data_IF_459693937011
#
_entry.id   IF_459693937011
#
_cell.length_a   1.000
_cell.length_b   1.000
_cell.length_c   1.000
_cell.angle_alpha   90.00
_cell.angle_beta   90.00
_cell.angle_gamma   90.00
#
_symmetry.space_group_name_H-M   'P 1'
#
loop_
_entity.id
_entity.type
_entity.pdbx_description
1 polymer ?
#
# COMPACT_ATOMS: atom_id res chain seq x y z
N UNK A 1 42.12 15.75 42.02
CA UNK A 1 40.72 14.90 41.49
C UNK A 1 40.51 15.65 40.29
N UNK A 2 40.84 14.33 39.67
CA UNK A 2 40.80 14.21 38.31
C UNK A 2 40.03 13.25 37.91
N UNK A 3 38.09 13.62 37.93
CA UNK A 3 37.92 11.98 37.96
C UNK A 3 37.52 11.66 36.03
N UNK A 4 38.45 10.86 35.59
CA UNK A 4 38.02 10.13 34.68
C UNK A 4 37.02 9.50 34.60
N UNK A 5 35.86 9.90 33.73
CA UNK A 5 34.68 9.14 33.53
C UNK A 5 34.80 7.90 32.43
N UNK A 6 35.07 7.10 32.38
CA UNK A 6 35.42 5.94 31.81
C UNK A 6 33.84 5.40 31.22
N UNK A 7 33.33 5.96 30.08
CA UNK A 7 32.51 6.15 29.82
C UNK A 7 32.63 4.57 28.69
N UNK A 8 32.06 3.38 28.89
CA UNK A 8 32.37 2.53 27.97
C UNK A 8 31.47 2.29 26.83
N UNK A 9 32.17 2.73 25.86
CA UNK A 9 32.20 2.24 24.37
C UNK A 9 30.76 1.41 24.24
N UNK A 10 29.27 1.60 24.33
CA UNK A 10 28.35 1.46 23.89
C UNK A 10 28.36 2.02 22.39
N UNK A 11 29.26 1.78 21.05
CA UNK A 11 28.55 1.84 19.92
C UNK A 11 27.22 1.48 19.51
N UNK A 12 25.72 2.23 19.80
CA UNK A 12 24.71 1.79 19.18
C UNK A 12 24.57 1.55 17.81
N UNK A 13 24.93 0.59 17.37
CA UNK A 13 25.05 0.38 15.58
C UNK A 13 23.32 0.81 15.40
N UNK A 14 23.32 1.33 14.39
CA UNK A 14 21.76 2.13 14.37
C UNK A 14 21.33 0.87 13.73
N UNK A 15 19.89 1.06 14.60
CA UNK A 15 18.83 -0.18 14.24
C UNK A 15 18.40 -0.53 12.99
N UNK A 16 19.09 -1.37 12.26
CA UNK A 16 18.85 -1.74 10.94
C UNK A 16 17.22 -1.33 10.62
N UNK A 17 16.85 -0.38 10.07
CA UNK A 17 14.69 -0.44 9.93
C UNK A 17 14.98 -1.03 8.81
N UNK A 18 14.18 -2.00 9.04
CA UNK A 18 13.66 -2.88 7.72
C UNK A 18 12.67 -1.92 6.83
N UNK A 19 12.88 -1.27 5.61
CA UNK A 19 12.35 -0.91 5.02
C UNK A 19 12.02 -2.06 3.72
N UNK A 20 10.41 -1.32 3.81
CA UNK A 20 10.00 -2.65 3.47
C UNK A 20 10.71 -2.04 1.07
N UNK A 21 10.79 -2.44 0.37
CA UNK A 21 11.24 -2.04 -1.18
C UNK A 21 9.29 -1.74 -1.08
N UNK A 22 9.66 -1.05 -2.31
CA UNK A 22 8.91 -0.48 -2.84
C UNK A 22 7.36 -1.42 -3.53
N UNK A 23 8.02 -2.61 -4.07
CA UNK A 23 7.61 -4.02 -4.26
C UNK A 23 6.38 -4.57 -3.48
N UNK A 24 7.47 -4.95 -2.27
CA UNK A 24 6.52 -5.58 -0.86
C UNK A 24 5.41 -4.28 -0.68
N UNK A 25 5.33 -3.35 -0.71
CA UNK A 25 4.43 -2.22 0.07
C UNK A 25 3.46 -2.87 -1.50
N UNK A 26 3.50 -2.71 -2.74
CA UNK A 26 2.85 -2.96 -3.26
C UNK A 26 1.58 -3.98 -3.43
N UNK A 27 2.58 -4.64 -3.17
CA UNK A 27 2.02 -6.36 -3.10
C UNK A 27 1.41 -6.54 -1.95
N UNK A 28 1.45 -6.00 -0.82
CA UNK A 28 0.60 -5.84 0.64
C UNK A 28 -0.58 -4.62 0.23
N UNK A 29 -0.90 -3.56 -0.66
CA UNK A 29 -1.50 -2.90 -0.99
C UNK A 29 -2.44 -3.72 -1.44
N UNK A 30 -2.02 -4.43 -2.58
CA UNK A 30 -3.13 -5.09 -3.73
C UNK A 30 -4.17 -6.31 -3.00
N UNK A 31 -2.84 -7.27 -1.93
CA UNK A 31 -3.54 -8.57 -1.06
C UNK A 31 -4.58 -7.73 0.00
N UNK A 32 -4.46 -6.39 -0.21
CA UNK A 32 -5.17 -6.09 1.24
C UNK A 32 -6.49 -5.30 0.38
N UNK A 33 -6.27 -5.04 -0.98
CA UNK A 33 -7.82 -4.75 -1.54
C UNK A 33 -8.57 -5.59 -2.32
N UNK A 34 -8.02 -6.59 -2.18
CA UNK A 34 -8.47 -7.93 -3.04
C UNK A 34 -9.30 -8.69 -1.41
N UNK A 35 -8.37 -8.74 -0.47
CA UNK A 35 -9.64 -9.14 0.72
C UNK A 35 -10.64 -8.49 1.11
N UNK A 36 -10.89 -6.98 1.19
CA UNK A 36 -11.38 -6.34 1.58
C UNK A 36 -12.58 -6.38 0.91
N UNK A 37 -11.97 -6.30 -0.80
CA UNK A 37 -13.55 -6.66 -1.56
C UNK A 37 -14.11 -7.93 -1.30
N UNK A 38 -13.31 -8.93 -1.53
CA UNK A 38 -13.80 -10.68 -1.12
C UNK A 38 -14.72 -10.14 0.26
N UNK A 39 -14.17 -9.52 1.20
CA UNK A 39 -15.27 -9.27 2.69
C UNK A 39 -16.20 -8.06 2.17
N UNK A 40 -16.44 -7.57 1.21
CA UNK A 40 -17.40 -6.93 1.00
C UNK A 40 -18.66 -7.49 0.33
N UNK A 41 -18.54 -8.67 -0.65
CA UNK A 41 -19.03 -9.38 -1.16
C UNK A 41 -19.62 -10.35 -0.57
N UNK A 42 -18.86 -11.14 0.25
CA UNK A 42 -19.47 -11.99 0.99
C UNK A 42 -20.63 -11.61 1.97
N UNK A 43 -20.06 -10.52 2.85
CA UNK A 43 -21.22 -9.95 3.53
C UNK A 43 -22.64 -9.46 2.97
N UNK A 44 -21.90 -8.98 1.31
CA UNK A 44 -23.05 -8.75 0.58
C UNK A 44 -24.65 -9.80 0.47
N UNK A 45 -23.85 -10.96 0.61
CA UNK A 45 -24.57 -12.68 0.38
C UNK A 45 -25.63 -12.30 1.44
N UNK A 46 -25.05 -11.81 2.41
CA UNK A 46 -25.49 -12.82 3.36
C UNK A 46 -26.42 -11.68 4.92
N UNK A 47 -26.16 -10.95 3.87
CA UNK A 47 -27.06 -9.39 4.48
C UNK A 47 -28.61 -9.38 3.86
N UNK A 48 -29.51 -9.18 4.89
CA UNK A 48 -30.67 -8.73 4.43
C UNK A 48 -31.12 -7.28 4.47
N UNK A 49 -30.97 -6.64 4.73
CA UNK A 49 -30.53 -5.12 4.89
C UNK A 49 -30.13 -5.04 3.67
N UNK A 50 -31.59 -4.31 2.48
CA UNK A 50 -31.20 -4.30 1.19
C UNK A 50 -30.03 -2.81 1.48
N UNK A 51 -30.06 -1.75 1.81
CA UNK A 51 -29.53 -0.44 1.86
C UNK A 51 -28.30 -1.04 2.20
N UNK A 52 -27.37 -1.71 3.14
CA UNK A 52 -26.51 -2.68 3.65
C UNK A 52 -25.95 -3.14 2.29
N UNK A 53 -26.65 -4.14 2.05
CA UNK A 53 -26.01 -4.74 0.65
C UNK A 53 -25.49 -4.56 -0.35
N UNK A 54 -26.48 -3.41 -0.93
CA UNK A 54 -26.19 -1.94 -1.92
C UNK A 54 -25.02 -1.19 -1.42
N UNK A 55 -24.72 -0.95 -0.06
CA UNK A 55 -23.56 -0.23 0.25
C UNK A 55 -22.20 -0.82 0.27
N UNK A 56 -22.55 -2.27 0.37
CA UNK A 56 -20.72 -3.77 0.70
C UNK A 56 -20.65 -3.61 -1.06
N UNK A 57 -21.80 -3.66 -1.74
CA UNK A 57 -21.82 -4.09 -3.24
C UNK A 57 -21.15 -2.88 -3.93
N UNK A 58 -21.32 -1.67 -3.43
CA UNK A 58 -20.81 0.05 -3.97
C UNK A 58 -19.32 -0.11 -3.27
N UNK A 59 -19.11 -0.44 -2.08
CA UNK A 59 -17.40 -0.85 -1.51
C UNK A 59 -16.77 -1.54 -2.55
N UNK A 60 -17.40 -2.80 -2.83
CA UNK A 60 -16.27 -3.74 -3.41
C UNK A 60 -16.19 -3.12 -5.02
N UNK A 61 -17.02 -2.67 -5.75
CA UNK A 61 -17.15 -2.10 -6.74
C UNK A 61 -16.21 -0.98 -6.63
N UNK A 62 -15.83 -0.06 -6.19
CA UNK A 62 -14.49 0.88 -5.75
C UNK A 62 -13.75 0.44 -5.61
N UNK A 63 -12.94 -1.04 -4.26
CA UNK A 63 -12.16 -1.49 -4.51
C UNK A 63 -11.38 -2.11 -5.53
N UNK A 64 -12.31 -3.07 -6.24
CA UNK A 64 -12.24 -3.54 -7.99
C UNK A 64 -12.03 -2.36 -8.67
N UNK A 65 -12.15 -1.17 -9.11
CA UNK A 65 -11.60 0.03 -9.54
C UNK A 65 -10.28 0.56 -8.79
N UNK A 66 -10.23 0.32 -7.97
CA UNK A 66 -8.82 0.62 -7.20
C UNK A 66 -7.91 -0.29 -7.33
N UNK A 67 -8.08 -1.32 -7.26
CA UNK A 67 -7.18 -3.16 -7.63
C UNK A 67 -6.97 -2.40 -9.01
N UNK A 68 -7.62 -2.75 -10.35
CA UNK A 68 -7.31 -2.52 -11.50
C UNK A 68 -6.29 -0.81 -11.89
N UNK A 69 -6.90 0.53 -10.97
CA UNK A 69 -6.09 1.37 -11.15
C UNK A 69 -4.17 1.34 -10.66
N UNK A 70 -4.28 0.52 -9.98
CA UNK A 70 -3.19 0.17 -8.92
C UNK A 70 -2.06 -0.58 -10.13
N UNK A 71 -2.98 -2.15 -10.50
CA UNK A 71 -2.41 -2.61 -11.40
C UNK A 71 -2.06 -2.02 -13.25
N UNK A 72 -2.85 -1.06 -13.19
CA UNK A 72 -2.02 0.02 -14.70
C UNK A 72 -1.23 0.63 -14.23
N UNK A 73 -1.26 1.38 -13.09
CA UNK A 73 -0.10 2.26 -12.66
C UNK A 73 1.07 1.71 -12.53
N UNK A 74 1.49 0.24 -12.11
CA UNK A 74 2.71 -0.40 -11.72
C UNK A 74 3.06 -0.97 -13.02
N UNK A 75 2.31 -1.69 -14.27
CA UNK A 75 2.32 -1.89 -15.48
C UNK A 75 3.49 -0.42 -16.38
N UNK A 76 2.76 0.42 -16.22
CA UNK A 76 3.32 1.48 -17.07
C UNK A 76 4.36 2.09 -16.23
N UNK A 77 5.24 1.86 -15.43
CA UNK A 77 6.12 1.83 -14.31
C UNK A 77 7.23 1.39 -14.90
N UNK A 78 6.79 -0.27 -15.06
CA UNK A 78 7.17 -1.19 -15.92
C UNK A 78 7.74 -1.28 -17.02
N UNK A 79 6.81 -0.42 -17.57
CA UNK A 79 7.09 -0.42 -19.31
C UNK A 79 8.42 0.85 -19.62
N UNK A 80 9.00 1.15 -19.03
CA UNK A 80 10.35 2.62 -19.20
C UNK A 80 9.48 4.13 -19.94
N UNK A 81 8.42 4.54 -19.91
CA UNK A 81 7.78 5.35 -20.22
C UNK A 81 7.65 5.96 -18.79
N UNK A 82 8.67 6.77 -19.03
CA UNK A 82 8.76 8.47 -18.07
C UNK A 82 7.51 9.01 -18.64
N UNK A 83 6.24 9.74 -18.28
CA UNK A 83 5.71 10.32 -19.08
C UNK A 83 6.55 11.39 -19.35
N UNK A 84 7.04 11.80 -20.76
CA UNK A 84 7.30 12.54 -21.44
C UNK A 84 6.66 14.19 -20.76
N UNK A 85 7.19 14.57 -19.96
CA UNK A 85 6.87 15.89 -19.50
C UNK A 85 6.10 16.29 -20.32
N UNK A 86 5.31 17.59 -20.14
CA UNK A 86 4.08 18.00 -21.17
C UNK A 86 4.22 19.33 -20.80
N UNK A 87 5.48 19.63 -19.81
CA UNK A 87 5.99 20.93 -19.50
C UNK A 87 6.62 21.56 -20.86
N UNK A 88 6.13 22.84 -21.10
CA UNK A 88 6.71 23.41 -22.86
C UNK A 88 8.40 23.68 -22.24
N UNK A 89 8.71 23.45 -21.12
CA UNK A 89 10.51 23.86 -20.97
C UNK A 89 11.43 22.72 -20.78
N UNK A 90 10.86 21.61 -20.94
CA UNK A 90 11.52 20.25 -21.16
C UNK A 90 12.38 20.21 -22.66
#
# INVERSE_FOLDING_TARGET
MEHQNDYAGYSFEPEERFEWSMRHRILAIKNSLSTLKEDCWSEAEITETHNMKNLLETSARILEALEQSFEKGFDDDNMGISPKSTEPWD
#
